data_IF_730623066605
#
_entry.id   IF_730623066605
#
_cell.length_a   1.000
_cell.length_b   1.000
_cell.length_c   1.000
_cell.angle_alpha   90.00
_cell.angle_beta   90.00
_cell.angle_gamma   90.00
#
_symmetry.space_group_name_H-M   'P 1'
#
loop_
_entity.id
_entity.type
_entity.pdbx_description
1 polymer ?
#
# COMPACT_ATOMS: atom_id res chain seq x y z
N UNK A 1 -11.24 -4.01 11.10
CA UNK A 1 -10.24 -3.28 10.87
C UNK A 1 -9.64 -3.12 9.36
N UNK A 2 -8.91 -4.24 8.49
CA UNK A 2 -8.20 -4.19 7.51
C UNK A 2 -9.61 -4.02 6.39
N UNK A 3 -10.65 -4.34 6.20
CA UNK A 3 -11.96 -4.13 5.64
C UNK A 3 -12.02 -2.64 5.19
N UNK A 4 -12.12 -2.41 6.31
CA UNK A 4 -12.58 -0.50 6.65
C UNK A 4 -11.40 -0.04 5.86
N UNK A 5 -10.24 -0.11 5.87
CA UNK A 5 -8.65 0.31 4.96
C UNK A 5 -8.74 0.03 3.62
N UNK A 6 -9.14 -1.34 3.40
CA UNK A 6 -9.27 -1.54 2.02
C UNK A 6 -10.40 -1.12 1.39
N UNK A 7 -11.79 -0.48 2.21
CA UNK A 7 -12.82 0.33 1.43
C UNK A 7 -12.37 1.56 1.27
N UNK A 8 -11.41 2.44 2.30
CA UNK A 8 -11.05 3.75 1.76
C UNK A 8 -10.20 3.69 -0.06
N UNK A 9 -9.08 2.43 0.45
CA UNK A 9 -8.71 2.50 -0.71
C UNK A 9 -9.27 1.85 -2.21
N UNK A 10 -10.37 1.53 -2.20
CA UNK A 10 -11.17 1.63 -3.13
C UNK A 10 -11.36 2.96 -3.84
N UNK A 11 -12.48 3.67 -2.40
CA UNK A 11 -12.45 5.25 -2.74
C UNK A 11 -11.72 5.62 -2.99
N UNK A 12 -10.50 5.85 -2.68
CA UNK A 12 -9.11 6.21 -3.29
C UNK A 12 -8.89 6.24 -4.19
N UNK A 13 -8.46 5.19 -5.09
CA UNK A 13 -8.38 5.19 -6.41
C UNK A 13 -9.61 5.38 -7.31
N UNK A 14 -10.78 5.50 -7.18
CA UNK A 14 -11.85 5.96 -7.94
C UNK A 14 -11.42 7.58 -7.87
N UNK A 15 -11.07 7.94 -6.87
CA UNK A 15 -11.13 9.63 -6.52
C UNK A 15 -9.93 10.36 -6.95
N UNK A 16 -8.67 9.73 -6.83
CA UNK A 16 -7.69 10.34 -6.92
C UNK A 16 -6.77 9.56 -8.40
N UNK A 17 -6.78 10.88 -9.51
CA UNK A 17 -6.23 10.92 -10.46
C UNK A 17 -4.91 10.07 -10.63
N UNK A 18 -4.65 9.33 -11.94
CA UNK A 18 -3.78 8.85 -12.29
C UNK A 18 -3.85 7.05 -11.25
N UNK A 19 -5.03 6.38 -11.24
CA UNK A 19 -4.90 5.00 -10.81
C UNK A 19 -5.92 4.44 -11.93
N UNK A 20 -5.12 3.97 -12.98
CA UNK A 20 -5.81 2.97 -14.09
C UNK A 20 -5.77 1.47 -13.34
N UNK A 21 -6.09 0.53 -14.26
CA UNK A 21 -6.05 -0.54 -13.29
C UNK A 21 -4.95 -1.26 -12.76
N UNK A 22 -3.77 -1.43 -13.54
CA UNK A 22 -2.63 -2.12 -13.31
C UNK A 22 -2.36 -1.14 -12.39
N UNK A 23 -1.97 0.30 -11.95
CA UNK A 23 -1.54 1.20 -11.08
C UNK A 23 -2.49 1.01 -9.63
N UNK A 24 -3.37 0.78 -9.87
CA UNK A 24 -4.53 0.03 -8.79
C UNK A 24 -3.92 -1.20 -8.01
N UNK A 25 -3.77 -2.05 -9.09
CA UNK A 25 -3.47 -3.12 -8.55
C UNK A 25 -2.46 -3.30 -7.84
N UNK A 26 -1.33 -2.48 -8.24
CA UNK A 26 -0.26 -2.56 -7.20
C UNK A 26 -0.33 -1.87 -6.27
N UNK A 27 -1.11 -0.73 -6.01
CA UNK A 27 -1.06 -0.13 -4.69
C UNK A 27 -2.05 -1.11 -3.63
N UNK A 28 -2.99 -1.97 -4.22
CA UNK A 28 -3.27 -2.93 -3.49
C UNK A 28 -2.77 -4.05 -2.71
N UNK A 29 -1.80 -4.41 -4.08
CA UNK A 29 -0.99 -5.55 -3.72
C UNK A 29 0.24 -4.88 -2.64
N UNK A 30 0.84 -3.53 -2.37
CA UNK A 30 1.63 -2.97 -1.49
C UNK A 30 0.70 -3.22 -0.48
N UNK A 31 -0.37 -2.19 -0.27
CA UNK A 31 -1.56 -2.53 1.21
C UNK A 31 -1.41 -3.71 1.67
N UNK A 32 -1.81 -4.74 0.96
CA UNK A 32 -2.04 -6.22 1.25
C UNK A 32 -0.53 -6.54 1.63
N UNK A 33 0.65 -6.85 1.22
CA UNK A 33 2.02 -7.08 1.36
C UNK A 33 2.38 -6.15 2.93
N UNK A 34 2.12 -5.36 3.17
CA UNK A 34 2.32 -4.29 4.08
C UNK A 34 1.54 -4.62 5.46
N UNK A 35 -0.02 -4.87 5.57
CA UNK A 35 -1.14 -5.49 6.29
C UNK A 35 -0.18 -7.04 6.67
N UNK A 36 0.64 -7.88 5.88
CA UNK A 36 1.04 -9.14 5.92
C UNK A 36 1.97 -9.05 6.88
N UNK A 37 2.62 -8.31 6.26
CA UNK A 37 4.64 -8.48 6.69
C UNK A 37 4.15 -7.97 8.07
N UNK A 38 3.73 -6.70 7.95
CA UNK A 38 3.67 -6.33 9.47
C UNK A 38 3.25 -7.07 10.84
N UNK A 39 1.90 -7.87 10.52
CA UNK A 39 1.63 -9.02 11.41
C UNK A 39 1.76 -10.61 11.26
N UNK A 40 2.78 -10.50 10.43
CA UNK A 40 2.85 -12.23 10.18
C UNK A 40 4.18 -12.55 11.26
N UNK A 41 4.92 -11.55 12.02
CA UNK A 41 5.52 -12.09 13.32
C UNK A 41 4.72 -12.40 14.57
N UNK A 42 3.12 -12.34 14.57
CA UNK A 42 2.09 -12.83 15.36
C UNK A 42 1.18 -14.13 14.89
N UNK A 43 1.78 -14.87 13.83
CA UNK A 43 0.92 -15.92 13.24
C UNK A 43 1.96 -16.59 13.11
N UNK A 44 2.08 -17.50 14.44
CA UNK A 44 2.93 -19.03 14.25
C UNK A 44 3.06 -19.36 13.04
N UNK A 45 1.66 -20.09 11.85
CA UNK A 45 1.62 -21.30 11.37
C UNK A 45 1.83 -20.54 9.97
N UNK A 46 2.72 -19.25 9.34
CA UNK A 46 2.37 -18.33 8.23
C UNK A 46 4.10 -17.70 8.47
N UNK A 47 4.61 -17.59 7.42
CA UNK A 47 6.27 -17.47 6.84
C UNK A 47 5.69 -15.77 6.46
N UNK A 48 6.67 -14.84 6.53
CA UNK A 48 7.38 -14.05 5.68
C UNK A 48 7.52 -14.49 4.10
N UNK A 49 7.03 -13.25 3.71
CA UNK A 49 7.27 -13.16 2.01
C UNK A 49 8.61 -12.77 1.67
N UNK A 50 9.52 -12.10 2.58
CA UNK A 50 11.23 -12.05 2.03
C UNK A 50 11.66 -13.54 1.88
N UNK A 51 12.54 -12.80 0.72
CA UNK A 51 13.49 -14.30 0.11
C UNK A 51 12.08 -15.04 -0.67
N UNK A 52 10.85 -14.60 -0.76
CA UNK A 52 10.24 -15.36 -2.11
C UNK A 52 9.49 -14.30 -3.11
N UNK A 53 9.61 -12.97 -2.60
CA UNK A 53 9.32 -12.10 -3.57
C UNK A 53 10.51 -11.54 -4.28
N UNK A 54 10.34 -11.48 -5.47
CA UNK A 54 11.91 -10.85 -6.24
C UNK A 54 12.07 -9.96 -5.61
N UNK A 55 13.56 -9.95 -5.52
CA UNK A 55 13.93 -8.50 -4.40
C UNK A 55 13.90 -8.08 -3.41
N UNK A 56 12.90 -8.93 -2.61
CA UNK A 56 13.08 -8.76 -1.43
C UNK A 56 13.53 -9.40 -0.32
N UNK A 57 14.91 -9.21 -0.52
CA UNK A 57 16.06 -9.96 0.93
C UNK A 57 15.45 -9.99 2.22
N UNK A 58 15.00 -8.67 2.97
CA UNK A 58 14.97 -8.64 3.91
C UNK A 58 13.97 -7.35 4.32
N UNK A 59 13.65 -7.82 5.78
CA UNK A 59 12.47 -6.72 6.24
C UNK A 59 12.80 -6.93 7.80
N UNK A 60 12.48 -5.94 8.12
CA UNK A 60 12.33 -5.50 9.71
C UNK A 60 11.69 -6.87 10.57
N UNK A 61 12.45 -7.13 11.82
CA UNK A 61 12.11 -8.23 12.12
C UNK A 61 11.54 -7.11 13.91
N UNK A 62 9.86 -8.00 14.67
CA UNK A 62 9.86 -7.87 15.69
C UNK A 62 10.61 -8.34 16.91
N UNK A 63 10.97 -7.18 17.53
CA UNK A 63 11.74 -8.08 18.74
C UNK A 63 11.22 -8.82 19.92
N UNK A 64 11.45 -10.31 19.91
CA UNK A 64 11.14 -11.36 20.72
C UNK A 64 10.36 -11.06 21.93
N UNK A 65 11.30 -10.39 23.00
CA UNK A 65 11.03 -9.88 24.09
C UNK A 65 9.82 -8.39 23.99
N UNK A 66 9.27 -7.69 22.65
CA UNK A 66 8.79 -6.47 23.15
C UNK A 66 7.34 -6.81 22.49
N UNK A 67 6.59 -7.46 23.76
CA UNK A 67 5.33 -7.50 23.40
C UNK A 67 4.35 -6.29 21.95
N UNK A 68 4.00 -7.15 20.91
CA UNK A 68 3.63 -6.10 20.35
C UNK A 68 1.68 -6.32 20.25
N UNK A 69 0.86 -5.21 19.88
CA UNK A 69 -0.33 -4.81 19.33
C UNK A 69 -1.17 -5.30 18.08
N UNK A 70 -1.10 -6.34 17.55
CA UNK A 70 -0.83 -6.55 16.15
C UNK A 70 -2.08 -5.33 15.48
N UNK A 71 -3.19 -5.47 15.95
CA UNK A 71 -4.08 -4.27 15.70
C UNK A 71 -3.62 -3.02 15.27
N UNK A 72 -3.09 -3.00 16.51
CA UNK A 72 -2.18 -1.07 15.98
C UNK A 72 -1.22 -0.96 15.21
N UNK A 73 -0.27 -2.54 15.39
CA UNK A 73 0.64 -2.45 13.87
C UNK A 73 0.29 -2.79 13.11
N UNK A 74 -0.99 -3.19 12.48
CA UNK A 74 -2.02 -3.46 11.14
C UNK A 74 -2.43 -1.96 10.88
N UNK A 75 -3.14 -1.60 12.00
CA UNK A 75 -3.73 0.04 11.50
C UNK A 75 -2.54 1.23 11.26
N UNK A 76 -1.36 1.61 11.69
CA UNK A 76 -0.06 2.43 11.70
C UNK A 76 0.39 1.57 10.22
N UNK A 77 0.74 0.40 9.57
CA UNK A 77 1.09 -0.30 8.63
C UNK A 77 0.51 0.72 7.67
N UNK A 78 -1.09 -0.04 7.93
CA UNK A 78 -2.07 0.48 6.59
C UNK A 78 -2.14 1.81 6.18
N UNK A 79 -1.98 2.65 7.31
CA UNK A 79 -2.16 4.25 7.39
C UNK A 79 -0.62 4.67 6.64
N UNK A 80 0.34 4.10 7.19
CA UNK A 80 1.56 4.76 6.21
C UNK A 80 1.56 4.37 5.37
N UNK A 81 1.28 2.82 4.65
CA UNK A 81 1.09 2.60 3.39
C UNK A 81 0.50 2.95 2.33
N UNK A 82 -0.92 3.99 3.01
CA UNK A 82 -1.86 4.65 2.14
C UNK A 82 -1.42 5.88 1.50
N UNK A 83 -1.04 5.90 2.62
CA UNK A 83 -0.93 7.83 2.15
C UNK A 83 0.76 7.79 1.41
N UNK A 84 1.96 6.60 1.23
CA UNK A 84 2.65 6.66 0.40
C UNK A 84 2.41 5.96 -0.67
N UNK A 85 1.59 5.13 -1.04
CA UNK A 85 0.59 4.62 -2.44
C UNK A 85 -0.21 5.94 -2.97
N UNK A 86 -0.90 6.50 -2.10
CA UNK A 86 -1.75 7.96 -2.76
C UNK A 86 -1.27 9.29 -2.89
N UNK A 87 -0.13 9.48 -2.91
CA UNK A 87 0.89 10.88 -2.51
C UNK A 87 -0.17 12.07 -3.17
N UNK A 88 -1.05 11.87 -4.44
CA UNK A 88 -1.38 12.86 -5.48
C UNK A 88 -2.84 12.28 -4.87
N UNK A 89 -3.13 12.45 -3.61
CA UNK A 89 -4.70 12.06 -3.29
C UNK A 89 -4.95 14.08 -3.18
N UNK A 90 -6.14 14.16 -2.84
CA UNK A 90 -6.87 15.87 -2.45
C UNK A 90 -6.31 15.81 -0.95
N UNK A 91 -6.76 16.95 -0.64
CA UNK A 91 -6.35 17.18 0.62
C UNK A 91 -7.94 16.44 2.02
N UNK A 92 -8.97 16.43 1.25
CA UNK A 92 -10.26 15.63 1.84
C UNK A 92 -9.61 14.22 2.15
N UNK A 93 -9.62 13.51 0.84
CA UNK A 93 -8.59 12.42 1.02
C UNK A 93 -7.61 11.89 2.20
N UNK A 94 -6.88 12.71 2.10
CA UNK A 94 -5.84 12.64 3.26
C UNK A 94 -6.28 13.05 4.30
N UNK A 95 -7.27 13.94 4.81
CA UNK A 95 -7.84 13.72 5.81
C UNK A 95 -8.88 12.47 6.19
N UNK A 96 -9.19 11.90 5.14
CA UNK A 96 -10.30 10.74 5.47
C UNK A 96 -9.45 9.31 6.20
N UNK A 97 -8.17 9.43 5.67
CA UNK A 97 -6.78 8.59 5.83
C UNK A 97 -6.27 8.61 7.39
N UNK A 98 -6.20 9.72 7.61
CA UNK A 98 -5.76 10.73 9.05
C UNK A 98 -7.12 10.19 10.11
N UNK A 99 -8.49 10.05 9.56
CA UNK A 99 -9.90 10.10 10.48
C UNK A 99 -9.72 8.60 10.94
N UNK A 100 -9.37 8.06 9.41
CA UNK A 100 -9.76 6.10 9.54
C UNK A 100 -8.74 6.07 10.34
N UNK A 101 -7.29 6.44 10.59
CA UNK A 101 -6.35 5.92 11.69
C UNK A 101 -6.76 6.02 13.12
N UNK A 102 -7.26 7.28 13.08
CA UNK A 102 -7.20 7.76 14.21
C UNK A 102 -8.93 6.80 15.15
N UNK A 103 -9.92 6.66 14.33
CA UNK A 103 -10.78 6.34 14.79
C UNK A 103 -11.18 4.91 14.97
N UNK A 104 -10.45 4.01 14.15
CA UNK A 104 -10.15 2.63 14.33
C UNK A 104 -10.34 2.10 15.65
N UNK A 105 -9.23 2.50 16.50
CA UNK A 105 -9.13 2.23 17.97
C UNK A 105 -10.22 2.76 19.21
N UNK A 106 -11.17 4.03 18.54
CA UNK A 106 -12.34 4.15 19.19
C UNK A 106 -13.33 3.20 18.77
N UNK A 107 -13.86 3.01 17.81
CA UNK A 107 -14.57 2.17 17.02
C UNK A 107 -14.31 0.39 18.00
N UNK A 108 -13.04 0.09 17.83
CA UNK A 108 -12.70 -1.28 17.83
C UNK A 108 -12.55 -1.55 19.44
N UNK A 109 -13.01 -0.82 20.33
CA UNK A 109 -12.76 -0.64 21.72
C UNK A 109 -12.27 -1.97 22.61
N UNK A 110 -12.98 -2.92 22.23
CA UNK A 110 -12.73 -4.37 22.84
C UNK A 110 -11.15 -4.72 22.78
N UNK A 111 -10.84 -4.71 20.84
CA UNK A 111 -9.13 -4.84 20.56
C UNK A 111 -8.51 -3.95 21.36
N UNK A 112 -9.20 -2.58 21.74
CA UNK A 112 -8.09 -1.33 22.06
C UNK A 112 -8.12 -1.18 23.26
N UNK A 113 -8.23 -2.23 24.57
CA UNK A 113 -8.59 -2.05 25.72
C UNK A 113 -7.37 -1.71 26.41
N UNK A 114 -7.12 -0.18 27.08
CA UNK A 114 -6.18 0.43 27.90
C UNK A 114 -5.65 -0.44 29.31
N UNK A 115 -6.78 -0.96 29.85
CA UNK A 115 -6.12 -1.93 30.82
C UNK A 115 -4.91 -3.22 30.43
N UNK A 116 -5.07 -3.49 29.22
CA UNK A 116 -4.12 -4.76 28.71
C UNK A 116 -3.01 -3.77 27.93
N UNK A 117 -3.38 -2.79 27.07
CA UNK A 117 -2.56 -2.08 25.81
C UNK A 117 -1.73 -0.69 26.97
N UNK A 118 -0.74 -0.88 27.40
CA UNK A 118 -0.06 0.37 28.10
C UNK A 118 -0.32 1.22 26.52
N UNK A 119 0.44 2.88 27.15
CA UNK A 119 1.06 3.60 26.18
C UNK A 119 2.72 3.27 25.48
N UNK A 120 3.28 2.49 26.19
CA UNK A 120 4.63 1.57 25.42
C UNK A 120 4.31 0.84 24.48
N UNK A 121 3.30 0.38 24.78
CA UNK A 121 3.39 -1.15 23.95
C UNK A 121 2.14 -0.45 23.00
N UNK A 122 1.39 0.40 23.10
CA UNK A 122 1.02 0.99 21.40
C UNK A 122 1.75 1.95 20.51
N UNK A 123 2.62 2.45 21.53
CA UNK A 123 3.62 3.71 20.81
C UNK A 123 4.80 2.42 20.08
N UNK A 124 4.88 1.73 20.60
CA UNK A 124 6.15 0.39 20.04
C UNK A 124 4.91 -0.19 18.68
N UNK A 125 4.00 -0.45 18.83
CA UNK A 125 3.42 -1.29 18.05
C UNK A 125 3.24 -0.18 16.78
N UNK A 126 2.87 0.96 16.92
CA UNK A 126 2.71 2.02 15.91
C UNK A 126 3.75 1.95 15.03
N UNK A 127 4.95 1.97 15.79
CA UNK A 127 6.49 2.56 15.34
C UNK A 127 7.07 0.89 14.83
N UNK A 128 6.33 0.29 15.04
CA UNK A 128 6.97 -1.01 14.73
C UNK A 128 6.09 -1.02 13.04
N UNK A 129 5.15 -1.07 12.85
CA UNK A 129 3.98 -0.72 11.92
C UNK A 129 4.32 0.28 11.09
N UNK A 130 4.38 1.04 11.03
CA UNK A 130 5.42 2.52 10.58
C UNK A 130 6.65 2.03 9.79
N UNK A 131 7.85 1.25 10.54
CA UNK A 131 8.48 0.88 10.01
C UNK A 131 8.69 -0.25 8.64
N UNK A 132 7.78 -1.02 9.26
CA UNK A 132 7.22 -2.35 8.33
C UNK A 132 6.95 -1.62 6.71
N UNK A 133 5.64 -0.40 6.91
CA UNK A 133 5.50 0.12 5.33
C UNK A 133 6.37 1.12 5.03
N UNK A 134 7.33 1.45 5.49
CA UNK A 134 8.55 1.93 5.06
C UNK A 134 9.41 1.35 4.26
N UNK A 135 10.05 0.31 5.48
CA UNK A 135 10.74 -0.61 4.53
C UNK A 135 10.29 -1.50 3.29
N UNK A 136 8.83 -1.64 3.15
CA UNK A 136 8.26 -2.22 2.17
C UNK A 136 7.82 -1.00 0.98
N UNK A 137 7.82 0.40 1.57
CA UNK A 137 7.67 1.06 0.12
C UNK A 137 9.13 1.41 -0.27
N UNK A 138 10.27 1.13 0.22
CA UNK A 138 11.94 1.54 -0.53
C UNK A 138 12.06 0.31 -1.10
N UNK A 139 11.45 -0.77 -0.85
CA UNK A 139 11.95 -2.01 -1.66
C UNK A 139 10.38 -1.58 -3.12
N UNK A 140 9.55 -1.13 -3.08
CA UNK A 140 8.50 -1.04 -3.86
C UNK A 140 9.08 0.18 -5.13
N UNK A 141 9.99 0.73 -4.51
CA UNK A 141 10.66 2.09 -5.17
C UNK A 141 11.28 1.31 -6.49
N UNK A 142 11.90 0.14 -5.88
CA UNK A 142 12.79 -0.32 -6.88
C UNK A 142 11.93 -1.19 -8.15
N UNK A 143 10.24 -1.54 -7.82
CA UNK A 143 10.30 -2.37 -9.01
C UNK A 143 9.49 -1.24 -10.21
N UNK A 144 10.23 -0.09 -10.47
CA UNK A 144 9.86 0.79 -11.53
C UNK A 144 8.33 1.16 -12.19
N UNK A 145 7.53 0.41 -11.19
CA UNK A 145 6.43 1.14 -11.91
C UNK A 145 5.74 2.13 -10.53
N UNK A 146 6.20 3.07 -9.52
CA UNK A 146 6.52 3.98 -8.82
C UNK A 146 7.17 5.82 -9.89
N UNK A 147 7.67 4.52 -11.11
CA UNK A 147 8.39 5.95 -12.07
C UNK A 147 7.48 5.43 -13.36
N UNK A 148 6.53 5.12 -13.47
CA UNK A 148 5.63 4.45 -14.50
C UNK A 148 5.02 6.27 -14.93
N UNK A 149 4.92 7.02 -14.33
CA UNK A 149 4.27 8.47 -14.46
C UNK A 149 6.14 9.63 -14.19
N UNK A 150 6.98 8.97 -13.85
CA UNK A 150 8.11 9.52 -13.58
C UNK A 150 9.37 9.80 -14.97
N UNK A 151 10.83 10.29 -14.34
CA UNK A 151 11.62 10.74 -15.53
C UNK A 151 12.23 10.18 -16.31
N UNK A 152 12.43 8.74 -15.77
CA UNK A 152 12.23 7.03 -16.85
C UNK A 152 11.75 7.05 -17.93
N UNK A 153 10.53 7.65 -17.80
CA UNK A 153 9.23 7.27 -19.24
C UNK A 153 9.58 8.50 -20.03
N UNK A 154 10.23 9.89 -19.15
CA UNK A 154 10.26 11.05 -20.40
C UNK A 154 11.49 10.63 -21.11
N UNK A 155 12.06 9.95 -20.96
CA UNK A 155 13.14 9.29 -21.54
C UNK A 155 13.25 8.33 -22.76
N UNK A 156 12.22 7.37 -22.59
CA UNK A 156 11.65 6.71 -23.06
C UNK A 156 10.87 6.79 -24.84
N UNK A 157 11.13 6.23 -25.54
CA UNK A 157 10.08 6.62 -26.81
C UNK A 157 8.97 6.39 -26.91
N UNK A 158 7.73 7.08 -27.35
CA UNK A 158 6.32 6.79 -26.98
C UNK A 158 5.95 6.02 -27.61
N UNK A 159 5.63 4.98 -27.44
CA UNK A 159 4.90 3.62 -27.91
C UNK A 159 4.30 3.76 -29.09
N UNK A 160 4.65 3.40 -30.11
CA UNK A 160 3.51 3.50 -31.27
C UNK A 160 2.97 2.03 -31.60
N UNK A 161 1.53 2.26 -31.48
CA UNK A 161 0.53 1.52 -31.79
C UNK A 161 1.31 0.15 -33.39
N UNK A 162 1.07 -0.62 -33.55
CA UNK A 162 1.07 -1.34 -34.85
C UNK A 162 -0.40 -0.86 -35.72
N UNK A 163 0.25 -0.79 -37.45
CA UNK A 163 -0.70 -0.49 -37.96
C UNK A 163 -1.12 -1.71 -39.22
N UNK A 164 -2.48 -1.80 -39.46
CA UNK A 164 -2.87 -2.88 -40.22
C UNK A 164 -4.08 -3.99 -39.43
N UNK A 165 -4.77 -4.49 -40.49
CA UNK A 165 -5.71 -5.70 -40.26
C UNK A 165 -5.56 -6.46 -39.35
N UNK A 166 -6.17 -6.32 -37.97
CA UNK A 166 -6.14 -7.16 -37.14
C UNK A 166 -5.22 -7.09 -35.90
N UNK A 167 -4.91 -5.53 -36.07
CA UNK A 167 -3.24 -4.57 -34.99
C UNK A 167 -4.48 -3.83 -34.19
N UNK A 168 -4.22 -3.91 -33.53
CA UNK A 168 -4.96 -2.93 -32.18
C UNK A 168 -4.56 -1.04 -32.62
N UNK A 169 -6.13 -0.90 -32.45
CA UNK A 169 -6.30 0.84 -33.20
C UNK A 169 -7.22 1.31 -31.65
N UNK A 170 -6.48 2.78 -31.60
CA UNK A 170 -7.43 3.43 -30.27
C UNK A 170 -9.19 3.79 -30.83
N UNK A 171 -9.87 3.17 -29.85
CA UNK A 171 -11.59 3.39 -30.57
C UNK A 171 -12.61 4.37 -29.74
N UNK A 172 -13.82 4.63 -30.84
CA UNK A 172 -14.25 5.78 -30.25
C UNK A 172 -14.88 5.53 -28.84
N UNK A 173 -14.96 6.55 -27.99
CA UNK A 173 -15.48 8.02 -28.97
C UNK A 173 -14.14 8.36 -28.34
N UNK A 174 -13.42 7.95 -27.48
CA UNK A 174 -11.82 9.23 -27.15
C UNK A 174 -10.87 8.98 -27.59
N UNK A 175 -10.74 7.70 -28.46
CA UNK A 175 -9.43 7.47 -28.89
C UNK A 175 -8.34 7.35 -28.59
N UNK A 176 -8.01 7.01 -27.25
CA UNK A 176 -7.68 7.15 -25.94
C UNK A 176 -6.27 6.34 -26.52
N UNK A 177 -4.97 6.71 -26.32
CA UNK A 177 -3.49 5.89 -26.45
C UNK A 177 -3.60 4.89 -25.59
N UNK A 178 -2.76 4.03 -25.77
CA UNK A 178 -2.68 2.55 -25.31
C UNK A 178 -2.05 2.76 -24.18
N UNK A 179 -2.78 2.00 -22.84
CA UNK A 179 -2.56 2.45 -21.28
C UNK A 179 -1.69 1.75 -21.50
N UNK A 180 -0.52 2.46 -20.14
CA UNK A 180 0.57 1.96 -19.58
C UNK A 180 1.61 0.77 -20.63
N UNK A 181 2.37 0.90 -21.54
CA UNK A 181 2.38 0.00 -22.77
C UNK A 181 3.79 -1.29 -22.48
N UNK A 182 4.32 -0.21 -21.08
CA UNK A 182 5.39 -1.00 -20.37
C UNK A 182 5.47 -1.04 -19.11
N UNK A 183 4.27 -1.39 -18.68
CA UNK A 183 3.79 -1.77 -17.40
C UNK A 183 4.61 -3.02 -16.96
#
# INVERSE_FOLDING_TARGET
>A
MATEWFQLALALTQQTPGFSPPVASRAFAYLGLALYESTVPGMPDRQSLAGQLNELSSLPWAQPDEPLHWPTVANASLATMTRMMFPTASAENKARIDLLERSLPLKLQQDFNPAVITADISNRSESFGKLMAMALMTWARTDGGHEAWGPLRKSRENYVPPSGAGQWSATPPSFAPPLLPYW
#
